data_IF_939000909142
#
_entry.id   IF_939000909142
#
_cell.length_a   1.000
_cell.length_b   1.000
_cell.length_c   1.000
_cell.angle_alpha   90.00
_cell.angle_beta   90.00
_cell.angle_gamma   90.00
#
_symmetry.space_group_name_H-M   'P 1'
#
loop_
_entity.id
_entity.type
_entity.pdbx_description
1 polymer ?
#
# COMPACT_ATOMS: atom_id res chain seq x y z
N UNK A 1 0.28 36.49 -13.61
CA UNK A 1 0.90 36.66 -12.91
C UNK A 1 -0.06 36.92 -11.38
N UNK A 2 -1.16 38.06 -11.28
CA UNK A 2 -2.02 38.90 -10.41
C UNK A 2 -2.90 37.61 -9.95
N UNK A 3 -3.54 36.58 -10.73
CA UNK A 3 -4.45 35.68 -10.81
C UNK A 3 -3.34 34.74 -10.08
N UNK A 4 -2.22 34.20 -10.10
CA UNK A 4 -1.22 32.66 -9.32
C UNK A 4 -1.03 33.64 -8.54
N UNK A 5 -1.23 34.37 -7.66
CA UNK A 5 -0.94 34.85 -6.41
C UNK A 5 -1.98 34.98 -5.60
N UNK A 6 -3.23 35.51 -6.52
CA UNK A 6 -4.44 35.54 -5.83
C UNK A 6 -5.33 33.99 -5.61
N UNK A 7 -4.75 33.21 -6.42
CA UNK A 7 -4.98 31.62 -6.04
C UNK A 7 -4.35 31.21 -4.62
N UNK A 8 -2.59 31.51 -4.71
CA UNK A 8 -1.88 30.56 -3.85
C UNK A 8 -2.20 31.02 -2.39
N UNK A 9 -3.04 32.58 -2.37
CA UNK A 9 -3.71 33.50 -1.43
C UNK A 9 -4.55 33.00 -0.77
N UNK A 10 -5.85 32.34 -1.76
CA UNK A 10 -6.76 31.93 -1.22
C UNK A 10 -6.72 30.65 -0.88
N UNK A 11 -5.65 29.91 -1.37
CA UNK A 11 -4.87 28.29 -0.73
C UNK A 11 -4.63 28.53 0.20
N UNK A 12 -3.66 29.31 1.10
CA UNK A 12 -2.76 29.46 2.41
C UNK A 12 -4.01 29.98 2.95
N UNK A 13 -5.13 30.49 2.82
CA UNK A 13 -6.07 31.22 4.45
C UNK A 13 -7.54 29.63 3.93
N UNK A 14 -7.18 29.44 3.37
CA UNK A 14 -8.55 28.15 3.01
C UNK A 14 -8.26 26.63 3.79
N UNK A 15 -6.51 26.34 3.61
CA UNK A 15 -6.13 24.98 3.90
C UNK A 15 -5.98 24.64 5.18
N UNK A 16 -5.84 25.52 5.90
CA UNK A 16 -5.71 25.02 7.82
C UNK A 16 -7.39 24.61 8.01
N UNK A 17 -8.31 25.43 7.34
CA UNK A 17 -9.79 25.22 7.77
C UNK A 17 -10.03 23.61 6.92
N UNK A 18 -9.89 23.64 6.02
CA UNK A 18 -10.02 22.25 5.24
C UNK A 18 -9.39 21.15 5.87
N UNK A 19 -8.09 21.87 6.59
CA UNK A 19 -7.48 20.42 6.95
C UNK A 19 -8.06 20.00 8.04
N UNK A 20 -8.81 21.03 9.03
CA UNK A 20 -9.43 20.84 10.06
C UNK A 20 -10.47 19.90 10.13
N UNK A 21 -11.46 20.09 9.19
CA UNK A 21 -12.71 19.47 8.37
C UNK A 21 -12.44 18.27 8.38
N UNK A 22 -10.93 17.84 7.48
CA UNK A 22 -10.65 16.55 7.24
C UNK A 22 -10.06 16.00 8.86
N UNK A 23 -9.60 16.44 9.37
CA UNK A 23 -9.14 16.24 10.77
C UNK A 23 -10.54 15.38 11.53
N UNK A 24 -11.70 16.08 11.34
CA UNK A 24 -12.48 15.95 12.31
C UNK A 24 -13.27 14.64 11.13
N UNK A 25 -13.67 14.55 10.50
CA UNK A 25 -14.26 13.71 9.48
C UNK A 25 -13.34 12.48 9.40
N UNK A 26 -11.65 12.60 9.77
CA UNK A 26 -10.68 11.62 9.95
C UNK A 26 -11.28 10.77 11.19
N UNK A 27 -11.69 11.54 12.05
CA UNK A 27 -12.04 11.14 13.39
C UNK A 27 -13.31 10.02 13.62
N UNK A 28 -14.31 10.73 12.60
CA UNK A 28 -15.75 10.28 12.80
C UNK A 28 -15.51 8.82 12.19
N UNK A 29 -14.61 8.75 10.83
CA UNK A 29 -14.79 7.56 9.80
C UNK A 29 -14.26 6.31 10.86
N UNK A 30 -13.03 6.51 11.77
CA UNK A 30 -12.26 5.85 12.99
C UNK A 30 -13.53 5.25 13.51
N UNK A 31 -13.95 6.24 14.32
CA UNK A 31 -15.00 5.94 15.53
C UNK A 31 -15.98 4.77 14.58
N UNK A 32 -16.20 5.42 13.72
CA UNK A 32 -17.23 4.75 12.93
C UNK A 32 -16.77 3.07 12.73
N UNK A 33 -15.72 2.99 12.19
CA UNK A 33 -14.96 2.04 12.05
C UNK A 33 -14.71 0.97 12.91
N UNK A 34 -14.84 1.23 14.15
CA UNK A 34 -14.66 0.78 16.06
C UNK A 34 -15.80 0.01 16.06
N UNK A 35 -16.49 1.28 16.01
CA UNK A 35 -18.17 0.20 15.97
C UNK A 35 -18.33 -0.84 15.08
N UNK A 36 -17.85 -0.56 14.08
CA UNK A 36 -18.59 -1.53 13.39
C UNK A 36 -17.78 -2.74 13.47
N UNK A 37 -16.10 -2.81 13.78
CA UNK A 37 -15.47 -3.98 13.88
C UNK A 37 -15.89 -4.56 15.05
N UNK A 38 -16.06 -4.02 16.44
CA UNK A 38 -16.58 -4.40 17.89
C UNK A 38 -18.62 -5.37 17.11
N UNK A 39 -19.51 -4.69 16.51
CA UNK A 39 -20.18 -5.26 15.53
C UNK A 39 -20.26 -6.41 15.10
N UNK A 40 -18.91 -6.87 14.44
CA UNK A 40 -18.35 -8.00 13.99
C UNK A 40 -18.08 -8.88 15.11
N UNK A 41 -17.54 -8.94 15.88
CA UNK A 41 -16.61 -9.53 17.03
C UNK A 41 -17.54 -9.84 17.82
N UNK A 42 -19.08 -8.97 18.44
CA UNK A 42 -19.72 -9.33 19.15
C UNK A 42 -20.37 -10.79 18.33
N UNK A 43 -21.03 -10.20 17.17
CA UNK A 43 -21.76 -11.74 16.12
C UNK A 43 -20.95 -12.92 15.71
N UNK A 44 -19.27 -13.04 16.00
CA UNK A 44 -18.58 -13.99 15.79
C UNK A 44 -18.78 -14.41 17.25
N UNK A 45 -18.69 -13.93 18.21
CA UNK A 45 -18.88 -14.48 19.80
C UNK A 45 -19.88 -14.62 19.97
N UNK A 46 -21.37 -14.36 19.60
CA UNK A 46 -22.51 -15.03 19.66
C UNK A 46 -22.66 -16.38 18.60
N UNK A 47 -22.55 -16.43 17.50
CA UNK A 47 -22.62 -17.75 16.90
C UNK A 47 -21.62 -18.76 17.11
N UNK A 48 -20.05 -18.46 17.50
CA UNK A 48 -19.32 -19.42 18.11
C UNK A 48 -19.91 -20.13 19.70
N UNK A 49 -20.47 -19.32 20.67
CA UNK A 49 -21.31 -19.42 21.98
C UNK A 49 -21.94 -19.98 21.58
N UNK A 50 -23.32 -20.13 20.57
CA UNK A 50 -24.10 -20.80 19.83
C UNK A 50 -24.02 -22.55 19.80
N UNK A 51 -22.52 -22.22 18.78
CA UNK A 51 -22.26 -23.79 18.37
C UNK A 51 -21.54 -24.36 19.39
N UNK A 52 -21.14 -24.06 19.98
CA UNK A 52 -20.43 -24.30 21.66
C UNK A 52 -21.61 -24.62 22.20
N UNK A 53 -22.83 -24.51 22.04
CA UNK A 53 -23.83 -24.90 23.36
C UNK A 53 -24.67 -25.54 23.19
N UNK A 54 -24.78 -25.85 21.75
CA UNK A 54 -25.59 -26.84 20.63
C UNK A 54 -25.22 -28.40 21.28
N UNK A 55 -26.53 -29.42 21.60
CA UNK A 55 -26.36 -30.60 22.40
C UNK A 55 -26.98 -31.55 21.71
N UNK A 56 -26.63 -32.77 21.21
CA UNK A 56 -27.07 -34.00 20.53
C UNK A 56 -28.77 -33.91 21.58
N UNK A 57 -29.12 -35.63 21.06
CA UNK A 57 -30.11 -35.85 22.09
C UNK A 57 -30.23 -36.69 22.96
N UNK A 58 -28.54 -37.08 22.73
CA UNK A 58 -28.12 -37.41 24.67
C UNK A 58 -27.58 -37.06 25.30
N UNK A 59 -27.24 -35.37 24.95
CA UNK A 59 -26.90 -34.43 25.89
C UNK A 59 -25.23 -34.41 25.62
N UNK A 60 -24.88 -34.61 24.53
CA UNK A 60 -23.18 -34.63 24.50
C UNK A 60 -23.35 -33.07 23.45
N UNK A 61 -22.16 -32.48 23.17
CA UNK A 61 -21.90 -31.58 22.43
C UNK A 61 -22.17 -32.42 21.38
N UNK A 62 -22.85 -31.21 20.33
CA UNK A 62 -23.17 -31.69 18.62
C UNK A 62 -21.93 -31.62 18.22
N UNK A 63 -21.09 -30.82 18.15
CA UNK A 63 -19.55 -30.86 17.90
C UNK A 63 -18.49 -30.93 18.91
N UNK A 64 -17.98 -32.12 18.75
CA UNK A 64 -17.38 -32.53 19.97
C UNK A 64 -15.92 -31.68 20.10
N UNK A 65 -14.98 -31.91 18.36
CA UNK A 65 -13.85 -31.42 18.20
C UNK A 65 -13.79 -29.63 18.03
N UNK A 66 -12.58 -29.51 18.07
CA UNK A 66 -12.73 -27.84 17.92
C UNK A 66 -12.84 -27.64 16.51
N UNK A 67 -11.98 -28.15 15.61
CA UNK A 67 -11.81 -28.66 14.14
C UNK A 67 -13.55 -27.99 13.71
N UNK A 68 -14.30 -29.11 14.03
CA UNK A 68 -16.05 -29.34 13.64
C UNK A 68 -16.81 -27.72 14.12
N UNK A 69 -16.47 -27.14 15.37
CA UNK A 69 -16.96 -25.95 16.02
C UNK A 69 -16.52 -24.94 15.14
N UNK A 70 -15.02 -24.41 14.77
CA UNK A 70 -14.51 -23.52 13.85
C UNK A 70 -15.69 -23.74 12.81
N UNK A 71 -15.24 -25.25 12.13
CA UNK A 71 -16.17 -25.10 10.25
C UNK A 71 -17.57 -24.44 10.56
N UNK A 72 -18.14 -24.95 11.73
CA UNK A 72 -19.24 -25.05 11.69
C UNK A 72 -19.47 -23.43 12.19
N UNK A 73 -19.25 -22.43 13.13
CA UNK A 73 -19.21 -21.29 12.91
C UNK A 73 -19.18 -20.27 11.88
N UNK A 74 -18.23 -20.96 11.25
CA UNK A 74 -17.57 -19.84 9.67
C UNK A 74 -18.97 -20.73 8.74
N UNK A 75 -19.81 -21.52 8.80
CA UNK A 75 -20.48 -21.98 7.94
C UNK A 75 -21.73 -20.93 8.32
N UNK A 76 -21.80 -20.49 9.51
CA UNK A 76 -22.94 -19.99 10.05
C UNK A 76 -22.73 -18.08 9.76
N UNK A 77 -21.01 -18.03 10.00
CA UNK A 77 -21.13 -16.67 9.90
C UNK A 77 -21.34 -16.26 8.25
N UNK A 78 -20.50 -16.94 7.45
CA UNK A 78 -20.95 -17.19 6.02
C UNK A 78 -22.48 -16.78 5.83
N UNK A 79 -23.41 -17.68 6.10
CA UNK A 79 -24.86 -17.65 6.37
C UNK A 79 -25.53 -16.42 6.28
N UNK A 80 -24.98 -15.61 7.74
CA UNK A 80 -25.48 -14.82 8.06
C UNK A 80 -25.09 -13.38 7.49
N UNK A 81 -26.31 -12.60 7.21
CA UNK A 81 -26.44 -11.65 6.48
C UNK A 81 -26.10 -10.59 7.23
N UNK A 82 -26.21 -10.60 8.32
CA UNK A 82 -25.91 -9.49 9.41
C UNK A 82 -24.12 -9.32 9.33
N UNK A 83 -23.56 -10.32 9.68
CA UNK A 83 -22.21 -10.52 9.75
C UNK A 83 -21.45 -9.94 8.49
N UNK A 84 -22.27 -10.41 7.60
CA UNK A 84 -21.38 -10.14 6.36
C UNK A 84 -21.61 -8.60 6.19
N UNK A 85 -22.81 -8.20 6.17
CA UNK A 85 -23.06 -6.59 6.23
C UNK A 85 -22.42 -5.96 6.95
N UNK A 86 -21.80 -6.18 8.18
CA UNK A 86 -20.88 -5.65 8.80
C UNK A 86 -19.38 -5.71 8.67
N UNK A 87 -19.21 -6.62 8.24
CA UNK A 87 -18.09 -6.80 7.35
C UNK A 87 -18.06 -6.27 5.76
N UNK A 88 -18.95 -5.91 5.34
CA UNK A 88 -19.17 -4.85 3.86
C UNK A 88 -18.34 -3.58 4.64
N UNK A 89 -19.20 -2.96 5.36
CA UNK A 89 -18.95 -1.50 6.32
C UNK A 89 -17.67 -1.55 7.09
N UNK A 90 -16.94 -2.43 7.29
CA UNK A 90 -15.54 -2.39 8.03
C UNK A 90 -15.06 -1.51 6.72
N UNK A 91 -14.98 -2.97 5.72
CA UNK A 91 -14.17 -2.56 4.79
C UNK A 91 -14.56 -1.55 3.90
N UNK A 92 -15.90 -0.98 3.75
CA UNK A 92 -16.21 0.45 3.61
C UNK A 92 -15.30 1.44 4.25
N UNK A 93 -15.59 1.35 5.49
CA UNK A 93 -14.49 2.77 6.13
C UNK A 93 -13.33 2.29 6.13
N UNK A 94 -12.81 1.21 5.97
CA UNK A 94 -11.25 1.16 5.75
C UNK A 94 -10.92 1.85 4.76
N UNK A 95 -11.90 1.89 3.27
CA UNK A 95 -11.19 2.62 2.14
C UNK A 95 -11.71 4.22 2.05
N UNK A 96 -12.80 4.43 2.96
CA UNK A 96 -12.87 5.94 3.04
C UNK A 96 -11.64 6.63 4.50
N UNK A 97 -11.11 5.90 5.51
CA UNK A 97 -10.27 6.32 6.32
C UNK A 97 -8.98 6.52 5.29
N UNK A 98 -8.80 5.60 4.63
CA UNK A 98 -7.81 6.14 3.33
C UNK A 98 -7.70 6.92 2.61
N UNK A 99 -9.17 7.11 2.26
CA UNK A 99 -9.25 8.50 1.13
C UNK A 99 -8.85 9.70 2.03
N UNK A 100 -9.88 9.97 3.21
CA UNK A 100 -9.32 10.82 4.10
C UNK A 100 -8.30 11.18 4.32
N UNK A 101 -7.17 10.32 5.02
CA UNK A 101 -5.69 10.11 5.19
C UNK A 101 -5.17 10.97 3.79
N UNK A 102 -5.39 10.75 2.52
CA UNK A 102 -4.69 10.98 1.01
C UNK A 102 -4.68 12.39 0.78
N UNK A 103 -6.40 12.68 1.17
CA UNK A 103 -6.81 14.17 1.68
C UNK A 103 -6.14 15.15 1.85
N UNK A 104 -5.79 14.59 3.48
CA UNK A 104 -4.97 15.41 4.50
C UNK A 104 -3.50 16.02 4.12
N UNK A 105 -3.22 14.58 3.47
CA UNK A 105 -1.48 14.45 3.13
C UNK A 105 -1.81 15.50 1.73
N UNK A 106 -2.39 15.60 1.23
CA UNK A 106 -2.41 16.27 -0.35
C UNK A 106 -2.64 17.85 0.26
N UNK A 107 -4.09 18.27 0.88
CA UNK A 107 -3.82 19.12 1.69
C UNK A 107 -2.75 20.03 2.15
N UNK A 108 -1.77 19.26 3.32
CA UNK A 108 -0.55 19.46 4.11
C UNK A 108 0.54 19.68 2.83
N UNK A 109 0.63 18.66 2.05
CA UNK A 109 1.97 18.84 1.00
C UNK A 109 1.51 20.37 0.47
N UNK A 110 0.83 20.59 -0.25
CA UNK A 110 -0.25 21.72 -1.07
C UNK A 110 0.21 22.93 -0.37
N UNK A 111 -0.09 22.85 0.89
CA UNK A 111 -0.10 24.58 1.99
C UNK A 111 1.36 24.67 1.99
N UNK A 112 2.00 23.48 2.37
CA UNK A 112 3.69 23.92 2.50
C UNK A 112 4.02 24.36 1.10
N UNK A 113 4.17 23.90 -0.14
CA UNK A 113 4.08 24.10 -1.16
C UNK A 113 3.80 25.64 -1.34
N UNK A 114 2.94 26.02 -1.33
CA UNK A 114 2.26 27.81 -1.32
C UNK A 114 3.11 28.61 -0.44
N UNK A 115 2.59 27.57 0.47
CA UNK A 115 3.83 29.04 1.67
C UNK A 115 5.09 28.77 1.26
N UNK A 116 6.12 28.15 1.06
CA UNK A 116 7.47 28.38 0.38
C UNK A 116 7.64 28.98 -0.76
N UNK A 117 6.65 28.99 -1.13
CA UNK A 117 6.16 29.44 -2.86
C UNK A 117 6.36 31.11 -2.72
N UNK A 118 5.27 31.68 -1.12
CA UNK A 118 5.06 33.02 -0.84
C UNK A 118 6.25 33.56 -0.02
N UNK A 119 7.19 32.67 0.63
CA UNK A 119 8.38 33.29 1.23
C UNK A 119 9.38 33.35 -0.03
N UNK A 120 9.76 32.72 -0.87
CA UNK A 120 10.66 32.47 -2.11
C UNK A 120 10.09 34.13 -2.47
N UNK A 121 9.25 34.04 -3.19
CA UNK A 121 8.20 35.45 -3.66
C UNK A 121 8.93 36.26 -2.99
N UNK A 122 8.47 36.57 -1.66
CA UNK A 122 8.77 38.02 -0.80
C UNK A 122 10.64 38.14 -0.66
N UNK A 123 11.03 36.89 -0.75
CA UNK A 123 12.65 36.96 -1.16
C UNK A 123 13.28 37.82 -2.04
N UNK A 124 12.70 37.04 -3.40
CA UNK A 124 12.91 37.61 -4.33
C UNK A 124 12.87 39.07 -4.34
N UNK A 125 11.45 39.69 -4.53
CA UNK A 125 11.17 41.02 -4.40
C UNK A 125 11.92 42.03 -3.31
N UNK A 126 12.46 41.56 -2.12
CA UNK A 126 12.88 42.26 -1.31
C UNK A 126 14.58 42.18 -1.99
N UNK A 127 14.83 41.51 -2.44
CA UNK A 127 16.42 41.49 -3.39
C UNK A 127 16.48 42.48 -4.51
N UNK A 128 15.11 42.53 -4.90
CA UNK A 128 14.76 43.61 -6.97
C UNK A 128 15.05 42.93 -7.62
N UNK A 129 15.49 41.12 -7.45
CA UNK A 129 15.32 39.97 -8.26
C UNK A 129 13.68 40.34 -8.94
N UNK A 130 13.22 41.05 -9.51
CA UNK A 130 12.19 40.98 -10.32
C UNK A 130 11.91 39.97 -11.24
N UNK A 131 13.17 39.96 -12.11
CA UNK A 131 12.89 39.16 -13.43
C UNK A 131 12.50 37.64 -12.88
N UNK A 132 13.83 37.17 -11.75
CA UNK A 132 13.82 35.78 -11.19
C UNK A 132 12.10 35.41 -10.31
N UNK A 133 11.49 36.47 -10.23
CA UNK A 133 10.11 36.46 -9.05
C UNK A 133 9.22 35.99 -10.46
N UNK A 134 9.10 37.05 -11.15
CA UNK A 134 8.04 36.62 -12.43
C UNK A 134 7.89 35.24 -13.14
N UNK A 135 9.20 34.83 -13.34
CA UNK A 135 9.74 33.46 -13.91
C UNK A 135 9.62 32.45 -13.25
N UNK A 136 9.43 32.84 -11.83
CA UNK A 136 9.34 31.65 -10.73
C UNK A 136 7.54 31.55 -10.39
N UNK A 137 7.19 32.41 -10.55
CA UNK A 137 5.54 32.53 -10.77
C UNK A 137 4.96 31.79 -12.30
N UNK A 138 5.66 31.68 -13.21
CA UNK A 138 5.18 31.32 -14.58
C UNK A 138 5.46 29.66 -14.33
N UNK A 139 6.63 29.72 -13.67
CA UNK A 139 7.09 27.72 -13.41
C UNK A 139 5.88 27.55 -12.54
N UNK A 140 5.65 28.42 -11.41
CA UNK A 140 4.63 27.23 -11.02
C UNK A 140 3.33 27.85 -11.42
N UNK A 141 3.17 28.39 -11.76
CA UNK A 141 1.39 28.50 -12.62
C UNK A 141 1.22 27.24 -14.07
N UNK A 142 2.31 26.98 -14.70
CA UNK A 142 2.20 25.75 -15.45
C UNK A 142 2.65 24.75 -14.75
N UNK A 143 2.65 24.17 -13.68
CA UNK A 143 3.35 23.01 -12.79
C UNK A 143 1.37 22.40 -12.15
N UNK A 144 0.37 23.29 -12.16
CA UNK A 144 -1.30 22.58 -12.05
C UNK A 144 -1.94 22.47 -13.19
N UNK A 145 -1.12 22.47 -14.48
CA UNK A 145 -1.59 21.94 -15.64
C UNK A 145 -0.90 20.69 -15.83
N UNK A 146 -1.57 19.33 -15.17
CA UNK A 146 -1.21 18.11 -15.59
C UNK A 146 -0.79 18.14 -17.16
N UNK A 147 0.49 17.06 -17.28
CA UNK A 147 0.69 16.43 -18.92
C UNK A 147 -0.48 15.79 -18.47
N UNK A 148 -1.80 15.75 -18.71
CA UNK A 148 -3.04 14.72 -19.33
C UNK A 148 -1.99 14.52 -20.42
N UNK A 149 -2.00 12.72 -20.88
CA UNK A 149 -1.26 12.29 -21.80
C UNK A 149 0.19 12.48 -22.16
N UNK A 150 0.89 11.68 -21.09
CA UNK A 150 2.24 10.38 -21.55
C UNK A 150 1.67 9.05 -21.40
N UNK A 151 1.60 8.32 -22.17
CA UNK A 151 2.00 6.93 -22.03
C UNK A 151 2.27 6.66 -20.48
N UNK A 152 1.91 5.35 -20.05
CA UNK A 152 2.38 5.77 -18.40
C UNK A 152 3.72 4.43 -18.50
N UNK A 153 4.85 5.18 -18.47
CA UNK A 153 6.32 4.62 -18.61
C UNK A 153 6.41 3.98 -17.30
N UNK A 154 5.72 3.01 -16.83
CA UNK A 154 5.63 2.01 -15.25
C UNK A 154 6.30 3.08 -14.45
N UNK A 155 6.08 3.81 -13.31
CA UNK A 155 7.17 4.18 -12.54
C UNK A 155 7.78 2.58 -11.52
N UNK A 156 8.98 3.47 -12.03
CA UNK A 156 9.84 2.38 -10.42
C UNK A 156 9.14 2.59 -9.70
N UNK A 157 9.15 1.76 -8.66
CA UNK A 157 8.59 2.05 -7.41
C UNK A 157 9.59 2.96 -6.71
N UNK A 158 9.30 3.63 -6.07
CA UNK A 158 9.67 4.52 -4.77
C UNK A 158 10.41 3.33 -3.56
N UNK A 159 11.58 3.16 -3.48
CA UNK A 159 11.39 2.46 -2.22
C UNK A 159 11.24 2.95 -1.07
N UNK A 160 10.35 2.61 -0.18
CA UNK A 160 10.65 3.29 1.28
C UNK A 160 11.94 3.24 1.76
N UNK A 161 12.37 3.76 2.54
CA UNK A 161 13.75 3.88 3.20
C UNK A 161 13.23 2.90 4.12
N UNK A 162 13.37 1.74 4.11
CA UNK A 162 13.34 0.40 5.30
C UNK A 162 15.06 0.23 5.26
N UNK A 163 15.89 -0.12 6.87
CA UNK A 163 16.69 -0.01 7.08
C UNK A 163 17.56 -0.46 6.58
N UNK A 164 18.65 -0.50 6.83
CA UNK A 164 20.04 -1.19 6.30
C UNK A 164 20.13 -2.73 6.40
N UNK A 165 19.56 -3.25 5.46
CA UNK A 165 19.55 -4.94 5.51
C UNK A 165 21.30 -5.24 4.48
N UNK A 166 21.38 -6.18 5.28
CA UNK A 166 22.33 -7.25 4.31
C UNK A 166 21.82 -7.61 2.53
N UNK A 167 22.17 -6.78 1.81
CA UNK A 167 21.62 -7.22 0.37
C UNK A 167 23.21 -7.33 -0.78
N UNK A 168 23.37 -8.97 -1.02
CA UNK A 168 24.08 -9.28 -1.99
C UNK A 168 23.54 -9.14 -3.23
N UNK A 169 24.84 -9.16 -3.93
CA UNK A 169 24.41 -9.44 -5.39
C UNK A 169 25.59 -10.67 -5.94
N UNK A 170 24.89 -11.93 -6.47
CA UNK A 170 25.58 -13.11 -6.94
C UNK A 170 25.55 -13.26 -8.33
N UNK A 171 25.89 -13.91 -9.22
CA UNK A 171 25.50 -14.85 -10.40
C UNK A 171 25.11 -16.09 -10.43
N UNK A 172 23.75 -16.49 -10.97
CA UNK A 172 23.19 -17.67 -10.63
C UNK A 172 23.01 -18.16 -12.37
N UNK A 173 22.81 -19.49 -12.18
CA UNK A 173 22.64 -20.21 -13.37
C UNK A 173 21.05 -20.79 -13.45
N UNK A 174 20.22 -20.04 -13.78
CA UNK A 174 18.53 -20.60 -13.33
C UNK A 174 18.77 -22.08 -14.19
N UNK A 175 18.03 -23.15 -13.49
CA UNK A 175 17.91 -24.67 -13.92
C UNK A 175 16.33 -25.02 -14.14
N UNK A 176 15.59 -24.40 -13.31
CA UNK A 176 14.07 -24.64 -13.31
C UNK A 176 13.36 -23.72 -12.98
N UNK A 177 11.92 -23.40 -13.20
CA UNK A 177 11.14 -22.03 -12.49
C UNK A 177 9.91 -22.60 -12.30
N UNK A 178 9.56 -22.72 -11.02
CA UNK A 178 7.92 -22.81 -10.97
C UNK A 178 7.35 -21.92 -10.11
N UNK A 179 5.83 -21.73 -10.67
CA UNK A 179 4.88 -20.93 -9.91
C UNK A 179 5.46 -20.84 -8.24
N UNK A 180 4.82 -19.98 -7.71
CA UNK A 180 4.56 -19.83 -6.37
C UNK A 180 3.50 -19.88 -5.48
N UNK A 181 3.43 -19.37 -4.59
CA UNK A 181 2.07 -19.46 -3.64
C UNK A 181 1.15 -18.20 -3.68
N UNK A 182 1.47 -17.33 -4.40
CA UNK A 182 0.79 -16.27 -4.89
C UNK A 182 0.87 -15.73 -6.25
N UNK A 183 0.27 -15.25 -6.78
CA UNK A 183 -0.23 -14.53 -8.53
C UNK A 183 1.15 -13.74 -8.55
N UNK A 184 1.55 -14.00 -9.58
CA UNK A 184 2.72 -13.54 -10.04
C UNK A 184 4.33 -13.29 -9.23
N UNK A 185 4.03 -14.18 -8.42
CA UNK A 185 5.26 -14.84 -7.85
C UNK A 185 6.13 -15.81 -7.90
N UNK A 186 7.29 -16.28 -8.23
CA UNK A 186 7.91 -17.36 -8.88
C UNK A 186 8.78 -18.23 -8.14
N UNK A 187 9.22 -19.66 -7.91
CA UNK A 187 10.30 -20.17 -7.17
C UNK A 187 11.26 -20.22 -8.47
N UNK A 188 12.12 -19.87 -8.61
CA UNK A 188 13.52 -20.15 -9.10
C UNK A 188 14.57 -20.97 -8.61
N UNK A 189 15.11 -22.78 -9.29
CA UNK A 189 16.30 -23.27 -8.61
C UNK A 189 17.16 -23.12 -9.74
N UNK A 190 18.03 -22.41 -9.11
CA UNK A 190 19.36 -21.69 -9.52
C UNK A 190 20.64 -22.27 -8.69
N UNK A 191 21.76 -22.20 -9.62
CA UNK A 191 23.23 -23.37 -9.12
C UNK A 191 23.94 -21.68 -9.11
N UNK A 192 24.40 -21.47 -8.32
CA UNK A 192 25.29 -20.64 -7.87
C UNK A 192 27.21 -21.24 -7.60
N UNK A 193 27.87 -20.29 -6.83
CA UNK A 193 29.40 -21.31 -6.22
C UNK A 193 29.26 -21.94 -5.37
N UNK A 194 28.11 -21.78 -4.51
CA UNK A 194 27.69 -22.25 -2.80
C UNK A 194 27.05 -23.61 -3.68
N UNK A 195 26.43 -24.09 -4.78
CA UNK A 195 25.75 -24.89 -4.82
C UNK A 195 24.25 -24.62 -5.48
N UNK A 196 23.29 -25.14 -5.41
CA UNK A 196 21.27 -25.41 -5.52
C UNK A 196 20.81 -24.58 -4.60
N UNK A 197 20.20 -23.10 -5.11
CA UNK A 197 19.29 -22.35 -4.53
C UNK A 197 18.32 -21.96 -4.82
N UNK A 198 17.23 -21.70 -4.19
CA UNK A 198 16.03 -21.54 -4.36
C UNK A 198 15.98 -19.95 -4.62
N UNK A 199 15.89 -19.27 -5.54
CA UNK A 199 15.62 -17.80 -5.92
C UNK A 199 13.85 -17.56 -5.81
N UNK A 200 13.34 -16.51 -4.86
CA UNK A 200 12.15 -15.97 -5.03
C UNK A 200 12.30 -14.60 -5.47
N UNK A 201 11.26 -14.81 -6.26
CA UNK A 201 10.85 -13.11 -7.20
C UNK A 201 9.57 -12.88 -7.55
N UNK A 202 8.94 -11.81 -7.38
CA UNK A 202 7.41 -10.83 -7.91
C UNK A 202 7.86 -10.51 -9.23
N UNK A 203 6.76 -10.13 -9.38
CA UNK A 203 6.59 -8.79 -10.87
C UNK A 203 7.46 -9.43 -11.72
N UNK A 204 8.05 -8.08 -12.10
CA UNK A 204 8.89 -7.87 -12.97
C UNK A 204 10.45 -9.18 -13.18
N UNK A 205 11.17 -8.97 -11.95
CA UNK A 205 12.23 -10.29 -11.79
C UNK A 205 11.49 -11.59 -11.73
N UNK A 206 10.18 -11.78 -11.97
CA UNK A 206 10.02 -12.97 -12.15
C UNK A 206 10.35 -13.73 -13.51
N UNK A 207 9.59 -12.44 -14.42
CA UNK A 207 9.43 -12.09 -16.11
C UNK A 207 11.22 -12.72 -15.97
N UNK A 208 11.70 -12.00 -15.62
CA UNK A 208 13.25 -11.90 -16.34
C UNK A 208 14.48 -13.66 -15.86
N UNK A 209 14.10 -14.31 -14.57
CA UNK A 209 14.20 -15.56 -14.18
C UNK A 209 13.35 -16.47 -15.18
N UNK A 210 12.31 -16.53 -15.46
CA UNK A 210 11.48 -17.52 -16.43
C UNK A 210 11.98 -17.17 -17.26
N UNK A 211 12.41 -16.13 -18.33
CA UNK A 211 13.24 -16.06 -19.57
C UNK A 211 14.35 -16.55 -19.44
N UNK A 212 14.86 -16.30 -18.01
CA UNK A 212 16.44 -17.16 -18.35
C UNK A 212 16.73 -18.51 -18.11
N UNK A 213 15.80 -19.04 -17.81
CA UNK A 213 15.94 -20.85 -17.84
C UNK A 213 17.19 -21.30 -18.36
N UNK A 214 18.06 -21.87 -18.17
CA UNK A 214 19.17 -22.41 -18.70
C UNK A 214 20.26 -21.41 -19.11
N UNK A 215 19.77 -19.72 -18.94
CA UNK A 215 21.36 -19.19 -18.68
C UNK A 215 21.59 -18.73 -17.32
N UNK A 216 22.36 -17.96 -17.44
CA UNK A 216 22.92 -16.85 -16.20
C UNK A 216 22.48 -15.71 -15.70
N UNK A 217 22.46 -14.92 -14.91
CA UNK A 217 21.75 -14.07 -14.29
C UNK A 217 22.02 -13.64 -13.06
N UNK A 218 22.41 -12.43 -12.87
CA UNK A 218 23.31 -11.67 -11.92
C UNK A 218 21.89 -10.94 -10.67
N UNK A 219 21.75 -11.49 -9.75
CA UNK A 219 20.82 -11.04 -8.67
C UNK A 219 21.21 -10.92 -7.86
N UNK A 220 20.40 -9.34 -7.56
CA UNK A 220 20.63 -8.75 -6.31
C UNK A 220 19.53 -9.32 -5.45
N UNK A 221 19.72 -9.77 -4.46
CA UNK A 221 19.09 -10.81 -3.00
C UNK A 221 18.94 -10.40 -1.92
N UNK A 222 18.35 -10.46 -1.18
CA UNK A 222 18.37 -10.70 0.45
C UNK A 222 17.78 -12.28 1.02
N UNK A 223 18.70 -12.21 1.73
CA UNK A 223 18.73 -14.05 1.90
C UNK A 223 17.27 -14.13 3.17
N UNK A 224 16.22 -15.30 3.10
CA UNK A 224 15.62 -15.47 3.72
C UNK A 224 16.13 -17.32 4.16
N UNK A 225 15.06 -17.55 5.14
CA UNK A 225 15.11 -18.78 5.69
C UNK A 225 15.29 -19.89 5.26
N UNK A 226 14.35 -19.92 3.95
CA UNK A 226 13.82 -20.73 2.83
C UNK A 226 14.22 -20.64 1.76
N UNK A 227 15.64 -19.81 1.27
CA UNK A 227 16.74 -19.42 -0.23
C UNK A 227 16.35 -18.10 0.29
N UNK A 228 17.04 -17.10 -1.02
CA UNK A 228 17.06 -15.83 -1.68
C UNK A 228 15.57 -15.19 -1.92
N UNK A 229 15.14 -14.29 -1.77
CA UNK A 229 14.29 -13.39 -2.29
C UNK A 229 15.19 -12.01 -3.22
N UNK A 230 14.91 -11.76 -4.21
CA UNK A 230 15.49 -11.64 -5.58
C UNK A 230 15.08 -10.35 -5.46
N UNK A 231 15.37 -8.89 -4.99
CA UNK A 231 14.90 -7.60 -5.56
C UNK A 231 15.44 -7.20 -6.91
N UNK A 232 16.20 -7.80 -7.32
CA UNK A 232 16.59 -6.79 -8.85
C UNK A 232 17.09 -8.24 -9.41
N UNK A 233 17.09 -8.67 -11.07
CA UNK A 233 17.61 -9.28 -11.89
C UNK A 233 17.91 -9.15 -13.53
N UNK A 234 19.03 -9.16 -13.52
CA UNK A 234 19.78 -9.11 -14.92
C UNK A 234 20.66 -10.15 -15.29
N UNK A 235 20.07 -10.12 -17.34
CA UNK A 235 20.67 -11.02 -18.08
C UNK A 235 22.02 -11.38 -17.95
N UNK A 236 22.77 -12.24 -17.83
CA UNK A 236 24.17 -12.02 -18.03
C UNK A 236 24.47 -13.04 -19.54
N UNK A 237 25.09 -12.14 -20.22
CA UNK A 237 25.69 -13.03 -21.68
C UNK A 237 26.30 -14.08 -21.40
#
# INVERSE_FOLDING_TARGET
>A
MREILCEVAKRLREAPDRAAELTLKRAEVSDALHKALDAVKQKEAEVAGAVAAEKNGDGRPLFPNEAARNAETSRRLQADAGYQAARAEVDRLRKELREVDSEIERVGRRHRSDANLAYLAANLLAAGMREEFEAMLAAYGTADRAPQDKPEAKAEAEAKPEAKQDVDTDTFKVLEVRPGKSEGTIRAYCEGESGKVAVYAKNGVAKVLAGAVGGKVQVKYRKLDKGLFALEARPVA
#
